data_IF_040238724654
#
_entry.id   IF_040238724654
#
_cell.length_a   1.000
_cell.length_b   1.000
_cell.length_c   1.000
_cell.angle_alpha   90.00
_cell.angle_beta   90.00
_cell.angle_gamma   90.00
#
_symmetry.space_group_name_H-M   'P 1'
#
loop_
_entity.id
_entity.type
_entity.pdbx_description
1 polymer ?
#
# COMPACT_ATOMS: atom_id res chain seq x y z
N UNK A 1 14.38 14.21 -19.55
CA UNK A 1 13.15 14.61 -19.11
C UNK A 1 12.97 13.37 -17.73
N UNK A 2 12.66 12.23 -18.12
CA UNK A 2 13.02 11.26 -16.91
C UNK A 2 14.13 11.14 -16.04
N UNK A 3 15.28 11.78 -16.12
CA UNK A 3 16.30 11.85 -15.38
C UNK A 3 16.28 13.34 -14.22
N UNK A 4 15.42 13.93 -15.36
CA UNK A 4 14.89 15.65 -14.24
C UNK A 4 14.20 15.17 -13.23
N UNK A 5 13.28 13.90 -13.14
CA UNK A 5 12.58 13.21 -12.09
C UNK A 5 13.37 13.03 -11.19
N UNK A 6 14.56 11.90 -11.64
CA UNK A 6 15.28 11.22 -10.77
C UNK A 6 15.54 12.25 -10.05
N UNK A 7 16.53 13.33 -10.42
CA UNK A 7 17.79 14.20 -9.89
C UNK A 7 16.39 14.95 -9.14
N UNK A 8 15.37 15.54 -9.47
CA UNK A 8 14.19 16.19 -8.25
C UNK A 8 14.26 15.51 -7.21
N UNK A 9 13.81 13.92 -7.26
CA UNK A 9 13.37 13.18 -6.04
C UNK A 9 14.53 12.86 -5.59
N UNK A 10 16.16 12.67 -5.90
CA UNK A 10 16.73 12.47 -5.34
C UNK A 10 17.43 13.95 -4.04
N UNK A 11 17.70 15.07 -5.03
CA UNK A 11 17.24 16.23 -4.07
C UNK A 11 16.70 16.60 -3.31
N UNK A 12 14.90 16.05 -3.61
CA UNK A 12 14.24 16.35 -2.34
C UNK A 12 14.27 15.32 -0.95
N UNK A 13 14.67 13.79 -1.51
CA UNK A 13 15.06 12.97 -0.43
C UNK A 13 16.01 12.85 0.57
N UNK A 14 17.44 13.79 -0.04
CA UNK A 14 18.39 14.30 0.72
C UNK A 14 18.13 15.74 1.04
N UNK A 15 17.53 16.55 0.95
CA UNK A 15 17.05 17.53 1.44
C UNK A 15 16.09 17.51 3.01
N UNK A 16 14.96 16.55 2.88
CA UNK A 16 14.42 15.79 3.97
C UNK A 16 15.27 15.07 4.95
N UNK A 17 16.30 14.38 4.68
CA UNK A 17 16.52 13.45 5.22
C UNK A 17 18.12 13.79 5.83
N UNK A 18 18.61 14.64 6.35
CA UNK A 18 20.10 15.63 6.24
C UNK A 18 20.68 14.82 7.46
N UNK A 19 19.93 13.69 7.71
CA UNK A 19 20.87 13.18 9.28
C UNK A 19 21.49 11.79 9.20
N UNK A 20 21.47 12.21 7.94
CA UNK A 20 22.58 10.36 7.19
C UNK A 20 23.69 11.17 6.47
N UNK A 21 24.79 9.92 6.88
CA UNK A 21 26.09 9.89 5.76
C UNK A 21 25.55 10.40 4.17
N UNK A 22 25.80 11.40 3.55
CA UNK A 22 25.85 11.81 2.05
C UNK A 22 25.91 10.36 1.12
N UNK A 23 26.72 9.77 1.35
CA UNK A 23 27.36 8.19 0.90
C UNK A 23 26.19 7.54 1.16
N UNK A 24 25.54 7.01 2.56
CA UNK A 24 24.68 6.47 2.70
C UNK A 24 23.06 6.27 1.88
N UNK A 25 22.85 8.38 1.91
CA UNK A 25 21.62 8.29 0.62
C UNK A 25 22.53 8.09 -0.87
N UNK A 26 23.35 7.97 -1.33
CA UNK A 26 23.49 8.27 -2.50
C UNK A 26 23.32 6.58 -2.72
N UNK A 27 24.39 5.93 -2.09
CA UNK A 27 23.73 4.09 -2.11
C UNK A 27 22.45 3.67 -1.98
N UNK A 28 21.92 4.46 -1.18
CA UNK A 28 19.59 4.27 -1.45
C UNK A 28 19.48 4.77 -2.43
N UNK A 29 20.03 5.73 -3.08
CA UNK A 29 19.05 6.40 -4.52
C UNK A 29 19.68 5.36 -5.40
N UNK A 30 20.82 5.30 -5.28
CA UNK A 30 21.61 4.07 -6.38
C UNK A 30 21.29 2.87 -6.39
N UNK A 31 20.34 2.08 -5.30
CA UNK A 31 19.74 0.81 -5.54
C UNK A 31 18.01 1.23 -5.84
N UNK A 32 17.75 2.43 -5.32
CA UNK A 32 16.50 2.43 -5.78
C UNK A 32 16.01 2.57 -7.36
N UNK A 33 17.36 3.31 -8.23
CA UNK A 33 17.45 3.45 -9.80
C UNK A 33 18.05 2.03 -10.17
N UNK A 34 18.99 0.96 -9.65
CA UNK A 34 19.48 -0.04 -10.27
C UNK A 34 18.49 -0.80 -10.19
N UNK A 35 17.13 -0.88 -9.55
CA UNK A 35 16.02 -2.04 -9.69
C UNK A 35 15.57 -1.58 -11.13
N UNK A 36 15.25 -0.24 -11.89
CA UNK A 36 14.82 -0.35 -13.20
C UNK A 36 16.17 -0.75 -14.81
N UNK A 37 17.11 -1.23 -13.87
CA UNK A 37 18.08 -2.04 -14.42
C UNK A 37 18.39 -3.60 -14.40
N UNK A 38 17.28 -3.78 -13.53
CA UNK A 38 17.45 -5.38 -13.27
C UNK A 38 17.69 -6.02 -12.11
N UNK A 39 18.97 -4.95 -11.34
CA UNK A 39 19.70 -5.30 -10.16
C UNK A 39 18.86 -4.49 -9.00
N UNK A 40 18.39 -5.92 -8.21
CA UNK A 40 17.35 -6.11 -7.05
C UNK A 40 17.96 -6.24 -5.96
N UNK A 41 19.17 -6.00 -5.65
CA UNK A 41 19.82 -6.35 -4.26
C UNK A 41 21.06 -5.56 -3.95
N UNK A 42 22.30 -5.14 -2.67
CA UNK A 42 23.30 -4.85 -3.11
C UNK A 42 24.50 -5.57 -3.64
N UNK A 43 24.58 -7.11 -3.16
CA UNK A 43 25.34 -7.66 -3.87
C UNK A 43 25.57 -7.38 -5.49
N UNK A 44 24.35 -7.73 -6.34
CA UNK A 44 24.12 -7.74 -7.92
C UNK A 44 24.62 -6.38 -8.43
N UNK A 45 24.35 -5.28 -7.75
CA UNK A 45 24.59 -4.33 -7.91
C UNK A 45 26.22 -3.90 -8.07
N UNK A 46 26.83 -4.14 -6.54
CA UNK A 46 28.24 -4.41 -6.62
C UNK A 46 28.97 -4.96 -7.77
N UNK A 47 28.93 -6.12 -8.20
CA UNK A 47 29.21 -6.74 -9.12
C UNK A 47 29.04 -6.48 -10.35
N UNK A 48 28.02 -5.57 -10.58
CA UNK A 48 27.63 -5.08 -12.20
C UNK A 48 29.05 -3.82 -11.95
N UNK A 49 29.54 -3.15 -10.91
CA UNK A 49 29.93 -2.27 -10.83
C UNK A 49 31.67 -2.12 -10.50
N UNK A 50 31.68 -3.66 -10.55
CA UNK A 50 33.14 -4.31 -9.96
C UNK A 50 33.51 -3.62 -8.85
N UNK A 51 32.87 -3.34 -7.91
CA UNK A 51 33.18 -3.41 -6.24
C UNK A 51 32.93 -4.10 -5.54
N UNK A 52 33.98 -4.10 -4.09
CA UNK A 52 33.33 -5.01 -2.97
C UNK A 52 32.05 -4.58 -2.34
N UNK A 53 31.46 -5.26 -2.69
CA UNK A 53 29.69 -5.66 -1.98
C UNK A 53 30.03 -5.06 -0.69
N UNK A 54 31.06 -5.19 0.08
CA UNK A 54 31.25 -4.91 1.70
C UNK A 54 31.22 -3.39 1.96
N UNK A 55 31.41 -2.68 0.52
CA UNK A 55 31.49 -1.39 0.41
C UNK A 55 30.06 -0.22 0.78
N UNK A 56 28.72 -1.52 -0.57
CA UNK A 56 27.47 -0.90 -0.11
C UNK A 56 27.02 -1.13 1.13
N UNK A 57 26.98 -2.50 1.92
CA UNK A 57 25.97 -2.97 2.82
C UNK A 57 27.23 -1.82 3.68
N UNK A 58 28.29 -1.88 4.15
CA UNK A 58 28.79 -1.38 5.40
C UNK A 58 27.64 0.62 5.37
N UNK A 59 27.28 1.10 4.47
CA UNK A 59 26.40 2.14 4.18
C UNK A 59 25.11 1.79 4.87
N UNK A 60 24.58 1.02 4.50
CA UNK A 60 22.96 0.24 4.77
C UNK A 60 22.72 -0.03 5.89
N UNK A 61 23.89 0.09 7.21
CA UNK A 61 24.32 -0.71 8.20
C UNK A 61 23.62 0.06 9.51
N UNK A 62 24.52 1.65 9.56
CA UNK A 62 24.65 2.55 10.11
C UNK A 62 23.27 3.18 10.87
N UNK A 63 22.20 3.16 10.77
CA UNK A 63 21.04 3.48 10.52
C UNK A 63 19.88 2.81 11.78
N UNK A 64 19.72 3.87 12.56
CA UNK A 64 18.57 2.87 13.84
C UNK A 64 17.21 2.60 13.12
N UNK A 65 16.57 1.58 13.74
CA UNK A 65 15.29 1.55 13.36
C UNK A 65 13.93 2.34 13.66
N UNK A 66 14.36 3.63 14.49
CA UNK A 66 13.42 4.34 14.70
C UNK A 66 13.64 5.67 13.40
N UNK A 67 14.69 5.50 13.03
CA UNK A 67 15.17 6.46 12.18
C UNK A 67 14.83 6.38 11.07
N UNK A 68 14.74 5.13 10.33
CA UNK A 68 14.06 4.48 9.20
C UNK A 68 12.81 4.01 9.19
N UNK A 69 12.47 3.79 10.19
CA UNK A 69 10.59 4.21 10.10
C UNK A 69 9.84 5.41 9.85
N UNK A 70 11.01 6.50 10.54
CA UNK A 70 10.51 7.91 9.92
C UNK A 70 10.63 8.14 8.97
N UNK A 71 11.96 8.14 8.55
CA UNK A 71 12.46 8.18 6.83
C UNK A 71 11.53 7.80 6.08
N UNK A 72 10.61 6.87 6.33
CA UNK A 72 9.78 5.70 5.58
C UNK A 72 8.43 6.20 5.17
N UNK A 73 8.21 6.44 6.65
CA UNK A 73 6.87 6.90 6.92
C UNK A 73 6.43 8.70 6.45
N UNK A 74 7.52 9.51 6.56
CA UNK A 74 7.66 10.77 6.09
C UNK A 74 7.77 11.13 4.96
N UNK A 75 8.90 9.99 3.82
CA UNK A 75 8.82 9.92 2.52
C UNK A 75 7.60 9.91 1.71
N UNK A 76 6.79 8.78 2.70
CA UNK A 76 5.35 8.72 1.39
C UNK A 76 4.14 9.65 2.16
N UNK A 77 4.09 10.11 3.00
CA UNK A 77 3.63 11.34 3.42
C UNK A 77 3.80 11.97 2.32
N UNK A 78 5.05 12.98 2.01
CA UNK A 78 5.54 13.80 0.98
C UNK A 78 4.46 13.40 -0.08
N UNK A 79 5.28 12.25 -0.54
CA UNK A 79 4.84 12.28 -1.93
C UNK A 79 3.35 11.73 -1.96
N UNK A 80 2.46 11.50 -0.90
CA UNK A 80 1.01 11.93 -0.91
C UNK A 80 0.78 12.99 -0.88
N UNK A 81 1.08 13.70 -0.30
CA UNK A 81 0.66 14.87 -0.36
C UNK A 81 0.97 16.17 -1.78
N UNK A 82 1.42 15.74 -2.28
CA UNK A 82 2.36 16.24 -3.71
C UNK A 82 1.22 15.92 -4.91
N UNK A 83 0.51 14.66 -4.76
CA UNK A 83 -0.68 13.92 -5.07
C UNK A 83 -2.14 14.47 -5.20
N UNK A 84 -2.02 15.06 -3.85
CA UNK A 84 -3.20 15.45 -2.83
C UNK A 84 -3.93 16.55 -3.24
N UNK A 85 -2.69 17.28 -3.12
CA UNK A 85 -2.99 18.54 -3.25
C UNK A 85 -3.44 19.12 -4.60
N UNK A 86 -3.35 18.86 -5.60
CA UNK A 86 -4.31 19.51 -7.04
C UNK A 86 -5.29 18.90 -7.01
N UNK A 87 -5.80 17.90 -6.06
CA UNK A 87 -7.02 17.37 -5.81
C UNK A 87 -8.13 18.42 -4.82
N UNK A 88 -7.30 18.69 -3.99
CA UNK A 88 -7.84 18.65 -2.98
C UNK A 88 -8.27 20.62 -2.92
N UNK A 89 -7.90 21.24 -4.08
CA UNK A 89 -8.28 22.76 -4.24
C UNK A 89 -9.46 22.62 -5.37
N UNK A 90 -9.78 21.31 -6.02
CA UNK A 90 -11.01 21.21 -6.66
C UNK A 90 -12.02 21.02 -6.17
N UNK A 91 -12.20 21.57 -5.23
CA UNK A 91 -13.89 21.28 -4.39
C UNK A 91 -14.21 20.03 -3.21
N UNK A 92 -14.45 20.00 -2.05
CA UNK A 92 -15.02 19.05 -1.68
C UNK A 92 -15.82 18.14 -2.18
N UNK A 93 -17.03 18.57 -2.70
CA UNK A 93 -18.29 17.98 -3.68
C UNK A 93 -17.10 16.65 -4.80
N UNK A 94 -15.80 17.19 -5.04
CA UNK A 94 -15.36 16.76 -6.01
C UNK A 94 -14.30 15.27 -5.43
N UNK A 95 -14.13 15.66 -4.11
CA UNK A 95 -13.41 14.30 -3.35
C UNK A 95 -14.01 12.98 -3.18
N UNK A 96 -15.61 13.16 -3.25
CA UNK A 96 -16.22 11.51 -3.38
C UNK A 96 -16.24 11.33 -5.10
N UNK A 97 -16.40 12.26 -5.57
CA UNK A 97 -16.15 11.99 -7.20
C UNK A 97 -14.56 11.34 -7.98
N UNK A 98 -13.95 11.84 -7.01
CA UNK A 98 -12.51 11.64 -7.39
C UNK A 98 -12.27 10.10 -7.64
N UNK A 99 -12.80 9.21 -6.79
CA UNK A 99 -12.29 7.92 -7.04
C UNK A 99 -11.03 7.71 -6.01
N UNK A 100 -11.15 8.38 -4.83
CA UNK A 100 -10.16 8.34 -3.94
C UNK A 100 -10.89 7.55 -2.75
N UNK A 101 -9.77 6.43 -2.36
CA UNK A 101 -10.47 5.82 -1.17
C UNK A 101 -8.85 5.00 -0.64
N UNK A 102 -8.78 5.31 1.12
CA UNK A 102 -7.79 4.49 1.72
C UNK A 102 -7.86 2.77 1.95
N UNK A 103 -7.19 2.50 1.02
CA UNK A 103 -7.26 0.54 1.49
C UNK A 103 -6.44 0.36 2.37
N UNK A 104 -6.38 -0.94 3.17
CA UNK A 104 -5.80 -1.57 3.95
C UNK A 104 -5.89 -2.95 3.86
N UNK A 105 -4.77 -3.48 3.45
CA UNK A 105 -4.21 -4.97 3.08
C UNK A 105 -3.34 -5.27 4.14
N UNK A 106 -2.76 -6.50 3.93
CA UNK A 106 -1.65 -7.08 4.94
C UNK A 106 -0.90 -8.03 3.70
N UNK A 107 0.55 -8.31 3.64
CA UNK A 107 0.69 -9.36 2.71
C UNK A 107 2.23 -9.71 3.30
N UNK A 108 1.76 -11.44 3.44
CA UNK A 108 2.77 -12.12 4.03
C UNK A 108 3.87 -12.50 2.67
N UNK A 109 4.96 -12.88 3.07
CA UNK A 109 6.10 -13.02 2.37
C UNK A 109 6.89 -14.46 3.22
N UNK A 110 7.10 -14.91 2.17
CA UNK A 110 7.81 -16.12 2.80
C UNK A 110 9.55 -15.46 2.82
N UNK A 111 9.44 -16.08 3.75
CA UNK A 111 11.25 -15.55 4.06
C UNK A 111 11.75 -16.60 5.42
N UNK A 112 13.17 -17.36 4.51
CA UNK A 112 14.01 -18.03 5.76
C UNK A 112 15.21 -17.53 6.62
N UNK A 113 15.62 -17.55 7.27
CA UNK A 113 16.34 -16.91 8.07
C UNK A 113 16.38 -17.00 9.30
N UNK A 114 17.83 -17.30 10.45
CA UNK A 114 17.66 -16.98 11.86
C UNK A 114 17.74 -15.26 12.55
N UNK A 115 18.47 -14.80 11.35
CA UNK A 115 18.87 -13.45 11.07
C UNK A 115 18.33 -12.42 10.86
N UNK A 116 16.62 -12.74 10.17
CA UNK A 116 15.80 -11.94 9.55
C UNK A 116 14.82 -11.79 10.90
N UNK A 117 14.53 -10.42 10.96
CA UNK A 117 13.60 -9.60 12.16
C UNK A 117 12.33 -9.84 11.45
N UNK A 118 10.98 -10.20 12.35
CA UNK A 118 9.95 -10.18 11.85
C UNK A 118 9.15 -11.66 11.16
N UNK A 119 10.33 -12.54 11.43
CA UNK A 119 9.88 -13.78 10.89
C UNK A 119 8.91 -15.02 11.62
N UNK A 120 7.77 -14.86 11.27
CA UNK A 120 7.03 -15.57 12.07
C UNK A 120 6.25 -16.67 11.69
N UNK A 121 5.57 -17.45 11.81
CA UNK A 121 4.50 -18.05 11.32
C UNK A 121 2.96 -17.25 11.09
N UNK A 122 2.68 -17.14 9.86
CA UNK A 122 1.39 -16.67 9.45
C UNK A 122 0.99 -17.15 8.48
N UNK A 123 -0.59 -16.74 8.28
CA UNK A 123 -1.65 -17.59 7.74
C UNK A 123 -1.56 -16.63 6.11
N UNK A 124 -1.18 -17.15 5.23
CA UNK A 124 -0.78 -16.65 4.02
C UNK A 124 -2.02 -16.84 2.91
N UNK A 125 -3.02 -16.14 2.53
CA UNK A 125 -4.28 -16.67 1.55
C UNK A 125 -3.06 -17.42 0.75
N UNK A 126 -2.75 -17.05 -0.17
CA UNK A 126 -1.56 -18.01 -1.24
C UNK A 126 -1.68 -19.55 -1.18
N UNK A 127 -0.49 -19.84 -0.05
CA UNK A 127 -0.54 -20.50 0.11
C UNK A 127 -1.99 -21.78 0.58
N UNK A 128 -2.81 -20.78 1.38
CA UNK A 128 -4.15 -21.45 1.98
C UNK A 128 -3.24 -22.39 3.44
N UNK A 129 -2.36 -21.91 3.55
CA UNK A 129 -1.39 -22.43 4.82
C UNK A 129 -0.85 -21.26 5.70
N UNK A 130 -0.41 -22.05 6.93
CA UNK A 130 0.33 -20.89 7.91
C UNK A 130 1.83 -21.26 7.45
N UNK A 131 2.24 -20.38 6.90
CA UNK A 131 3.92 -20.10 6.37
C UNK A 131 4.84 -19.21 7.37
N UNK A 132 6.19 -19.98 7.16
CA UNK A 132 7.28 -19.23 7.87
C UNK A 132 7.30 -17.91 7.05
N UNK A 133 7.36 -16.42 7.59
CA UNK A 133 7.67 -15.41 7.12
C UNK A 133 7.83 -14.24 7.46
N UNK A 134 7.51 -12.94 7.02
CA UNK A 134 7.16 -11.88 7.21
C UNK A 134 5.71 -11.20 6.89
N UNK A 135 4.91 -10.50 7.91
CA UNK A 135 3.55 -10.06 7.42
C UNK A 135 3.98 -8.37 7.01
N UNK A 136 3.98 -7.82 6.03
CA UNK A 136 3.74 -6.70 6.02
C UNK A 136 2.31 -5.94 5.96
N UNK A 137 1.67 -5.13 7.07
CA UNK A 137 0.39 -4.03 6.86
C UNK A 137 1.01 -3.19 6.46
N UNK A 138 0.26 -2.60 5.42
CA UNK A 138 -0.02 -1.66 4.47
C UNK A 138 -1.49 -0.48 4.42
N UNK A 139 -1.25 0.57 4.42
CA UNK A 139 -2.23 2.08 3.90
C UNK A 139 -1.90 2.40 3.07
N UNK A 140 -2.75 1.95 2.05
CA UNK A 140 -2.62 2.74 0.65
C UNK A 140 -3.12 3.81 0.33
N UNK A 141 -3.19 5.18 -0.22
CA UNK A 141 -3.72 5.99 -1.04
C UNK A 141 -4.45 5.76 -2.75
N UNK A 142 -5.77 5.30 -2.79
CA UNK A 142 -5.95 5.44 -4.33
C UNK A 142 -6.36 6.51 -4.81
N UNK A 143 -5.60 7.03 -5.46
CA UNK A 143 -6.10 8.65 -6.16
C UNK A 143 -5.54 8.61 -8.07
N UNK A 144 -6.56 8.76 -8.73
CA UNK A 144 -6.14 9.07 -9.91
C UNK A 144 -6.07 7.25 -10.56
N UNK A 145 -6.38 6.30 -9.58
CA UNK A 145 -5.76 5.15 -10.45
C UNK A 145 -4.20 4.40 -10.57
N UNK A 146 -3.71 5.46 -9.18
CA UNK A 146 -2.48 5.24 -8.55
C UNK A 146 -2.33 4.61 -7.45
N UNK A 147 -1.82 3.85 -6.80
CA UNK A 147 -1.54 3.12 -5.62
C UNK A 147 -0.61 4.13 -5.05
N UNK A 148 -0.85 4.87 -4.09
CA UNK A 148 0.17 5.91 -3.11
C UNK A 148 0.21 5.33 -1.88
N UNK A 149 1.66 4.68 -1.69
CA UNK A 149 1.73 3.85 -0.39
C UNK A 149 1.58 5.30 1.02
N UNK A 150 1.18 5.23 1.78
CA UNK A 150 0.58 5.93 2.74
C UNK A 150 1.58 5.75 4.16
N UNK A 151 1.40 4.44 4.50
CA UNK A 151 2.49 3.68 5.42
C UNK A 151 2.42 2.27 5.73
N UNK A 152 3.15 1.96 5.44
CA UNK A 152 3.57 0.22 5.30
C UNK A 152 4.75 -0.03 6.88
N UNK A 153 4.24 -1.28 7.68
CA UNK A 153 4.98 -1.54 8.82
C UNK A 153 4.87 -3.14 9.12
N UNK A 154 6.03 -3.81 9.12
CA UNK A 154 6.59 -5.25 9.48
C UNK A 154 5.53 -5.65 10.76
N UNK A 155 4.65 -6.27 11.02
CA UNK A 155 3.91 -7.24 12.07
C UNK A 155 4.65 -7.82 12.58
N UNK A 156 4.69 -8.19 14.36
CA UNK A 156 5.84 -8.89 15.30
C UNK A 156 4.71 -9.76 16.49
N UNK A 157 5.14 -10.45 16.01
CA UNK A 157 4.54 -11.87 17.34
C UNK A 157 5.36 -11.58 18.80
N UNK A 158 6.38 -10.61 19.01
CA UNK A 158 7.46 -10.82 20.15
C UNK A 158 7.48 -9.76 21.18
N UNK A 159 7.34 -9.85 22.71
CA UNK A 159 7.16 -8.50 22.95
C UNK A 159 6.12 -7.86 23.17
N UNK A 160 7.02 -6.24 23.54
CA UNK A 160 6.27 -5.01 23.17
C UNK A 160 5.13 -4.83 22.06
N UNK A 161 5.87 -5.29 20.68
CA UNK A 161 5.19 -5.48 19.52
C UNK A 161 4.32 -7.06 19.33
N UNK A 162 3.96 -7.46 20.14
CA UNK A 162 2.78 -8.64 20.05
C UNK A 162 1.40 -7.77 20.36
N UNK A 163 1.59 -6.83 19.10
CA UNK A 163 0.33 -6.46 18.89
C UNK A 163 -0.63 -6.89 18.01
N UNK A 164 -1.73 -7.30 18.13
CA UNK A 164 -2.31 -8.02 17.12
C UNK A 164 -2.93 -6.82 15.71
N UNK A 165 -3.08 -7.05 14.77
CA UNK A 165 -3.11 -5.96 13.43
C UNK A 165 -3.72 -4.97 13.89
N UNK A 166 -5.27 -5.18 14.56
CA UNK A 166 -6.16 -3.84 14.44
C UNK A 166 -5.44 -3.08 15.71
N UNK A 167 -4.73 -3.40 16.44
CA UNK A 167 -3.81 -2.28 17.00
C UNK A 167 -2.87 -1.40 15.94
N UNK A 168 -2.03 -2.41 15.32
CA UNK A 168 -1.40 -1.94 14.52
C UNK A 168 -1.61 -0.60 13.90
N UNK A 169 -2.76 -1.37 13.08
CA UNK A 169 -3.60 -0.51 12.01
C UNK A 169 -4.15 0.66 12.94
N UNK A 170 -4.96 0.42 14.26
CA UNK A 170 -5.00 1.98 15.23
C UNK A 170 -3.93 3.21 14.48
N UNK A 171 -3.16 2.29 15.39
CA UNK A 171 -1.64 3.37 16.07
C UNK A 171 -1.17 3.81 14.01
N UNK A 172 -1.24 3.15 12.69
CA UNK A 172 -1.03 3.76 12.08
C UNK A 172 -1.84 5.05 11.16
N UNK A 173 -3.10 4.78 11.35
CA UNK A 173 -3.87 5.68 11.46
C UNK A 173 -3.80 6.87 11.55
N UNK A 174 -3.89 6.72 13.41
CA UNK A 174 -3.46 8.11 14.39
C UNK A 174 -2.41 8.44 13.90
N UNK A 175 -1.75 8.02 13.63
CA UNK A 175 -0.21 8.59 13.10
C UNK A 175 -0.39 9.30 12.15
N UNK A 176 -1.22 8.79 10.86
CA UNK A 176 -1.60 9.41 9.52
C UNK A 176 -2.32 10.56 9.74
N UNK A 177 -3.47 10.18 10.04
CA UNK A 177 -4.19 11.41 10.91
C UNK A 177 -3.50 13.21 11.24
N UNK A 178 -2.70 12.45 12.65
CA UNK A 178 -1.62 13.47 12.51
C UNK A 178 -0.94 14.44 11.71
N UNK A 179 -0.33 13.64 10.95
CA UNK A 179 0.94 14.04 10.04
C UNK A 179 0.63 14.76 9.13
N UNK A 180 -0.91 14.22 8.22
CA UNK A 180 -1.68 14.79 7.43
C UNK A 180 -2.15 15.61 7.50
N UNK A 181 -2.84 15.84 8.84
CA UNK A 181 -3.46 17.19 9.63
C UNK A 181 -2.82 18.65 9.18
N UNK A 182 -1.71 18.38 9.61
CA UNK A 182 -0.57 19.31 9.35
C UNK A 182 -0.47 19.83 7.99
N UNK A 183 -0.61 19.85 6.90
CA UNK A 183 -0.47 20.30 5.90
C UNK A 183 -2.28 20.35 5.16
N UNK A 184 -3.25 20.13 5.89
CA UNK A 184 -4.65 20.54 6.15
C UNK A 184 -5.60 19.81 5.23
N UNK A 185 -4.84 18.46 5.72
CA UNK A 185 -5.62 17.26 5.11
C UNK A 185 -6.21 16.15 6.15
N UNK A 186 -8.16 15.86 5.50
CA UNK A 186 -8.53 15.54 7.16
C UNK A 186 -8.28 14.32 6.16
N UNK A 187 -7.76 13.27 7.02
CA UNK A 187 -7.84 11.82 5.98
C UNK A 187 -9.35 11.50 6.41
N UNK A 188 -10.27 11.67 7.78
CA UNK A 188 -11.63 10.80 7.66
C UNK A 188 -12.57 11.09 6.86
N UNK A 189 -11.73 12.26 6.17
CA UNK A 189 -13.14 12.76 4.73
C UNK A 189 -13.10 11.58 3.54
N UNK A 190 -12.12 10.76 3.36
CA UNK A 190 -11.60 9.47 2.53
C UNK A 190 -11.88 8.12 2.87
N UNK A 191 -12.73 7.48 2.18
CA UNK A 191 -13.54 6.59 2.47
C UNK A 191 -12.23 5.39 2.75
N UNK A 192 -12.88 4.15 3.97
CA UNK A 192 -11.30 3.41 4.30
C UNK A 192 -12.29 1.84 4.08
N UNK A 193 -11.61 1.27 3.25
CA UNK A 193 -11.88 0.05 3.00
C UNK A 193 -10.69 -1.37 3.40
N UNK A 194 -11.26 -2.47 3.50
CA UNK A 194 -10.52 -2.98 4.19
C UNK A 194 -11.04 -4.47 3.74
N UNK A 195 -9.61 -6.00 3.33
CA UNK A 195 -10.45 -7.01 3.49
C UNK A 195 -11.35 -7.98 4.74
N UNK A 196 -12.04 -8.82 4.81
CA UNK A 196 -13.07 -9.62 5.76
C UNK A 196 -11.65 -9.96 6.72
N UNK A 197 -10.93 -10.03 6.64
CA UNK A 197 -9.68 -10.79 8.21
C UNK A 197 -9.96 -9.27 8.73
N UNK A 198 -9.75 -8.11 8.59
CA UNK A 198 -10.16 -6.77 9.13
C UNK A 198 -11.51 -6.74 10.36
N UNK A 199 -12.45 -7.63 9.65
CA UNK A 199 -14.01 -7.56 10.41
C UNK A 199 -13.73 -7.42 12.00
N UNK A 200 -14.10 -7.02 12.90
CA UNK A 200 -14.59 -7.14 14.38
C UNK A 200 -15.07 -5.90 14.93
N UNK A 201 -15.87 -6.22 15.79
CA UNK A 201 -17.06 -5.23 16.48
C UNK A 201 -15.79 -3.68 16.86
N UNK A 202 -15.30 -4.18 17.88
CA UNK A 202 -13.65 -3.17 18.50
C UNK A 202 -13.19 -2.70 17.51
N UNK A 203 -12.35 -3.17 16.70
CA UNK A 203 -11.76 -2.64 15.65
C UNK A 203 -13.03 -1.31 14.73
N UNK A 204 -14.49 -1.40 14.06
CA UNK A 204 -14.95 -1.12 14.35
C UNK A 204 -14.97 0.41 14.83
N UNK A 205 -15.35 0.28 16.29
CA UNK A 205 -15.88 1.55 17.32
C UNK A 205 -14.59 1.75 17.27
N UNK A 206 -13.19 1.53 17.33
CA UNK A 206 -12.37 2.73 17.11
C UNK A 206 -11.89 3.05 16.25
N UNK A 207 -12.11 2.50 15.20
CA UNK A 207 -12.17 3.59 13.36
C UNK A 207 -13.42 4.57 13.88
N UNK A 208 -13.96 4.37 14.28
CA UNK A 208 -15.41 5.79 14.65
C UNK A 208 -15.04 6.47 15.47
N UNK A 209 -13.78 6.23 16.64
CA UNK A 209 -13.28 6.95 17.52
C UNK A 209 -12.47 7.87 16.73
N UNK A 210 -12.22 7.26 16.03
CA UNK A 210 -10.66 7.97 15.24
C UNK A 210 -11.35 9.11 13.95
N UNK A 211 -12.83 8.95 14.11
CA UNK A 211 -13.37 10.18 12.85
C UNK A 211 -13.86 9.57 11.53
N UNK A 212 -13.23 8.01 11.45
CA UNK A 212 -13.65 7.49 9.96
C UNK A 212 -15.10 6.24 10.03
N UNK A 213 -15.79 7.22 9.51
CA UNK A 213 -17.27 7.25 9.23
C UNK A 213 -17.83 6.48 7.81
N UNK A 214 -16.78 6.38 6.94
CA UNK A 214 -17.12 6.01 5.74
C UNK A 214 -16.43 4.66 5.58
N UNK A 215 -16.65 3.44 6.14
CA UNK A 215 -16.04 1.99 6.59
C UNK A 215 -17.06 1.07 5.36
N UNK A 216 -16.04 0.73 4.42
CA UNK A 216 -16.40 -0.87 3.40
C UNK A 216 -15.44 -2.08 3.70
N UNK A 217 -16.13 -3.04 3.60
CA UNK A 217 -15.69 -3.70 4.43
C UNK A 217 -15.69 -4.84 3.62
N UNK A 218 -15.62 -5.94 2.97
CA UNK A 218 -15.60 -7.11 2.43
C UNK A 218 -16.17 -8.64 3.50
N UNK A 219 -17.46 -8.92 2.97
CA UNK A 219 -17.97 -9.78 3.88
C UNK A 219 -17.64 -11.60 4.07
N UNK A 220 -17.97 -12.06 5.23
CA UNK A 220 -17.84 -13.46 5.60
C UNK A 220 -19.09 -14.01 5.25
N UNK A 221 -19.01 -15.03 4.40
CA UNK A 221 -19.99 -15.71 3.78
C UNK A 221 -21.17 -16.83 5.28
N UNK A 222 -20.43 -16.70 6.26
CA UNK A 222 -20.90 -17.23 8.00
C UNK A 222 -21.14 -15.74 8.69
N UNK A 223 -21.52 -14.98 8.33
CA UNK A 223 -21.80 -13.90 8.90
C UNK A 223 -23.36 -13.90 8.65
N UNK A 224 -24.18 -13.52 10.02
CA UNK A 224 -25.59 -13.43 10.12
C UNK A 224 -26.29 -11.82 10.05
N UNK A 225 -26.94 -11.22 9.30
CA UNK A 225 -27.69 -10.46 9.16
C UNK A 225 -29.31 -10.87 9.47
N UNK A 226 -30.09 -10.04 9.69
CA UNK A 226 -31.35 -9.82 9.81
C UNK A 226 -31.92 -8.75 8.63
N UNK A 227 -32.40 -9.19 7.83
CA UNK A 227 -33.55 -8.28 6.65
C UNK A 227 -34.51 -8.55 6.43
N UNK A 228 -35.64 -7.24 6.56
CA UNK A 228 -36.76 -7.33 7.02
C UNK A 228 -37.40 -8.38 8.06
N UNK A 229 -37.06 -8.70 8.84
CA UNK A 229 -37.37 -9.61 10.06
C UNK A 229 -36.54 -10.99 10.40
N UNK A 230 -36.38 -11.43 9.04
CA UNK A 230 -35.53 -12.75 8.79
C UNK A 230 -34.25 -12.76 9.24
N UNK A 231 -34.10 -13.66 10.24
CA UNK A 231 -32.82 -13.61 10.54
C UNK A 231 -31.85 -15.28 9.25
N UNK A 232 -30.87 -14.72 8.64
CA UNK A 232 -30.05 -15.90 8.38
C UNK A 232 -28.62 -15.61 8.04
N UNK A 233 -27.64 -16.37 7.60
CA UNK A 233 -26.61 -16.29 7.38
C UNK A 233 -26.19 -15.32 6.01
N UNK A 234 -25.04 -14.58 5.43
CA UNK A 234 -25.37 -14.08 4.36
C UNK A 234 -24.90 -15.05 3.17
N UNK A 235 -24.88 -16.16 3.16
CA UNK A 235 -24.75 -17.49 2.09
C UNK A 235 -26.05 -17.71 1.50
N UNK A 236 -26.99 -17.77 2.75
CA UNK A 236 -28.48 -17.87 2.28
C UNK A 236 -29.03 -16.75 1.87
N UNK A 237 -28.53 -15.20 2.14
CA UNK A 237 -29.17 -14.24 1.46
C UNK A 237 -28.54 -13.80 0.27
N UNK A 238 -27.87 -14.55 -0.20
CA UNK A 238 -27.34 -14.63 -1.84
C UNK A 238 -27.81 -15.23 -2.36
N UNK A 239 -28.67 -16.37 -2.04
CA UNK A 239 -29.40 -17.14 -2.57
C UNK A 239 -30.99 -16.59 -2.75
N UNK A 240 -31.57 -15.88 -2.12
CA UNK A 240 -32.65 -15.85 -1.72
C UNK A 240 -32.98 -13.88 -2.30
N UNK A 241 -31.79 -13.24 -2.46
CA UNK A 241 -32.48 -11.73 -2.84
C UNK A 241 -31.86 -12.22 -4.17
N UNK A 242 -32.95 -11.01 -4.96
CA UNK A 242 -32.97 -11.20 -6.46
C UNK A 242 -32.12 -10.01 -6.93
N UNK A 243 -31.00 -10.24 -7.71
CA UNK A 243 -30.00 -9.43 -8.14
C UNK A 243 -30.57 -9.18 -9.19
N UNK A 244 -30.73 -7.80 -9.59
CA UNK A 244 -30.80 -6.79 -10.43
C UNK A 244 -29.83 -6.81 -11.13
N UNK A 245 -29.78 -6.37 -12.76
CA UNK A 245 -29.18 -6.40 -14.00
C UNK A 245 -28.40 -5.16 -14.10
N UNK A 246 -27.30 -5.02 -14.47
CA UNK A 246 -26.35 -3.82 -13.78
C UNK A 246 -27.39 -2.67 -14.19
N UNK A 247 -27.42 -1.88 -12.98
CA UNK A 247 -28.17 -0.16 -13.45
C UNK A 247 -27.29 0.06 -12.46
N UNK A 248 -27.27 1.88 -13.16
CA UNK A 248 -26.86 3.09 -12.27
C UNK A 248 -25.18 2.88 -12.00
N UNK A 249 -24.58 2.48 -12.85
CA UNK A 249 -23.30 2.71 -12.79
C UNK A 249 -22.45 1.62 -12.27
N UNK A 250 -23.05 0.39 -11.83
CA UNK A 250 -22.72 -1.41 -11.18
C UNK A 250 -22.79 -2.04 -12.60
N UNK A 251 -21.60 -2.28 -12.94
CA UNK A 251 -21.68 -3.16 -14.49
C UNK A 251 -21.83 -4.91 -14.23
N UNK A 252 -22.14 -4.91 -12.79
CA UNK A 252 -22.67 -6.63 -12.33
C UNK A 252 -24.08 -6.87 -11.94
N UNK A 253 -24.53 -7.68 -11.65
CA UNK A 253 -25.93 -7.74 -11.01
C UNK A 253 -25.54 -7.11 -9.13
N UNK A 254 -26.12 -6.59 -9.09
CA UNK A 254 -26.38 -6.23 -7.51
C UNK A 254 -27.79 -5.98 -6.75
N UNK A 255 -27.68 -5.90 -5.14
CA UNK A 255 -29.04 -5.65 -4.74
C UNK A 255 -27.98 -5.23 -3.43
N UNK A 256 -29.12 -4.09 -2.72
CA UNK A 256 -28.65 -3.14 -1.73
C UNK A 256 -29.89 -3.27 -0.81
N UNK A 257 -29.41 -3.16 0.43
CA UNK A 257 -30.20 -4.07 1.30
C UNK A 257 -29.46 -2.85 2.62
N UNK A 258 -30.77 -2.66 3.55
CA UNK A 258 -30.35 -2.40 4.73
C UNK A 258 -30.62 -3.46 5.66
N UNK A 259 -29.86 -3.79 6.46
CA UNK A 259 -29.65 -5.05 7.51
C UNK A 259 -28.89 -4.74 9.12
N UNK A 260 -29.57 -5.76 10.03
CA UNK A 260 -29.42 -5.41 11.16
C UNK A 260 -28.16 -7.10 11.43
N UNK A 261 -27.36 -6.50 11.85
CA UNK A 261 -26.06 -7.51 12.25
C UNK A 261 -26.34 -7.60 13.89
N UNK A 262 -26.38 -8.88 14.79
CA UNK A 262 -26.15 -8.92 16.43
C UNK A 262 -24.78 -8.70 16.21
N UNK A 263 -23.98 -8.71 15.37
CA UNK A 263 -22.17 -8.15 16.05
C UNK A 263 -22.00 -6.69 15.73
N UNK A 264 -23.12 -6.30 14.67
CA UNK A 264 -22.14 -5.04 14.20
C UNK A 264 -22.85 -4.18 13.87
N UNK A 265 -24.38 -4.29 14.52
CA UNK A 265 -25.67 -3.38 14.61
C UNK A 265 -26.11 -3.00 13.28
N UNK A 266 -26.22 -1.70 12.87
CA UNK A 266 -27.08 -1.49 11.71
C UNK A 266 -26.04 -1.53 10.73
N UNK A 267 -26.05 -1.50 9.60
CA UNK A 267 -25.43 -1.39 8.24
C UNK A 267 -26.14 -1.58 7.30
N UNK A 268 -25.48 -1.23 5.89
CA UNK A 268 -25.87 -1.52 4.37
C UNK A 268 -25.18 -2.22 4.12
N UNK A 269 -25.96 -3.25 3.46
CA UNK A 269 -25.32 -4.50 2.25
C UNK A 269 -25.33 -4.79 1.19
N UNK A 270 -24.72 -4.60 0.43
CA UNK A 270 -24.69 -5.15 -1.62
C UNK A 270 -24.04 -6.40 -1.43
N UNK A 271 -25.03 -6.84 -2.12
CA UNK A 271 -24.58 -8.46 -2.78
C UNK A 271 -24.40 -7.83 -4.28
N UNK A 272 -23.34 -8.98 -5.09
CA UNK A 272 -22.70 -8.71 -6.29
C UNK A 272 -22.56 -10.26 -6.60
N UNK A 273 -23.65 -10.16 -7.77
CA UNK A 273 -23.04 -11.82 -8.71
C UNK A 273 -21.49 -10.99 -9.33
N UNK A 274 -20.88 -11.75 -9.34
CA UNK A 274 -19.76 -11.75 -10.38
C UNK A 274 -19.51 -12.75 -11.83
N UNK A 275 -19.87 -13.99 -11.98
CA UNK A 275 -19.94 -14.86 -12.31
C UNK A 275 -21.35 -15.30 -12.05
N UNK A 276 -21.86 -16.88 -13.16
CA UNK A 276 -22.60 -17.68 -12.58
C UNK A 276 -22.53 -18.68 -11.11
N UNK A 277 -21.19 -18.95 -10.61
CA UNK A 277 -20.57 -19.58 -9.71
C UNK A 277 -20.11 -18.72 -8.85
N UNK A 278 -19.77 -16.83 -8.57
CA UNK A 278 -19.08 -16.27 -7.66
C UNK A 278 -19.93 -14.97 -7.16
N UNK A 279 -20.08 -15.34 -6.44
CA UNK A 279 -20.82 -13.81 -5.43
C UNK A 279 -20.40 -13.71 -4.41
N UNK A 280 -20.13 -12.31 -4.01
CA UNK A 280 -19.96 -11.67 -2.55
C UNK A 280 -20.73 -10.42 -2.38
N UNK A 281 -20.15 -10.26 -1.26
CA UNK A 281 -21.33 -8.99 -0.81
C UNK A 281 -19.96 -7.88 -0.03
N UNK A 282 -20.51 -6.57 0.38
CA UNK A 282 -19.91 -5.44 0.98
C UNK A 282 -20.64 -4.93 2.22
N UNK A 283 -19.76 -4.83 3.60
CA UNK A 283 -20.77 -4.52 4.41
C UNK A 283 -20.26 -2.61 4.62
N UNK A 284 -21.43 -1.88 4.33
CA UNK A 284 -21.46 -0.46 4.29
C UNK A 284 -21.62 -0.26 6.00
N UNK A 285 -20.35 0.42 6.73
CA UNK A 285 -20.90 0.80 8.09
C UNK A 285 -20.56 2.64 7.97
N UNK A 286 -21.41 3.19 6.58
CA UNK A 286 -21.16 4.66 7.35
C UNK A 286 -22.35 5.11 7.48
N UNK A 287 -22.26 5.81 8.40
CA UNK A 287 -24.13 6.85 8.66
C UNK A 287 -24.44 7.37 8.04
N UNK A 288 -23.37 8.30 6.77
CA UNK A 288 -24.52 8.49 5.45
C UNK A 288 -25.06 7.16 4.69
N UNK A 289 -26.27 7.97 4.18
CA UNK A 289 -27.33 6.80 3.13
C UNK A 289 -26.19 6.79 1.92
N UNK A 290 -25.36 5.84 1.61
CA UNK A 290 -24.77 5.61 0.11
C UNK A 290 -25.50 4.79 -1.01
N UNK A 291 -25.16 4.97 -2.00
CA UNK A 291 -25.72 4.62 -3.00
C UNK A 291 -25.23 3.18 -2.86
N UNK A 292 -25.68 2.04 -3.76
CA UNK A 292 -24.74 0.59 -4.10
C UNK A 292 -23.69 1.33 -5.17
N UNK A 293 -24.08 1.72 -6.44
CA UNK A 293 -23.58 2.47 -7.29
C UNK A 293 -21.85 3.04 -6.41
N UNK A 294 -22.16 3.94 -5.28
CA UNK A 294 -21.13 4.72 -4.72
C UNK A 294 -20.35 3.79 -4.05
N UNK A 295 -20.86 3.10 -3.28
CA UNK A 295 -20.33 1.53 -2.76
C UNK A 295 -19.20 0.59 -3.46
N UNK A 296 -19.67 0.28 -4.51
CA UNK A 296 -18.81 -0.28 -5.55
C UNK A 296 -18.27 0.19 -5.90
N UNK A 297 -17.74 1.55 -6.36
CA UNK A 297 -17.18 2.30 -7.32
C UNK A 297 -16.09 2.81 -6.51
N UNK A 298 -16.21 3.00 -4.74
CA UNK A 298 -15.25 3.22 -4.22
C UNK A 298 -14.32 1.55 -3.20
N UNK A 299 -15.11 0.45 -3.68
CA UNK A 299 -14.47 -0.79 -3.35
C UNK A 299 -13.40 -1.53 -4.77
N UNK A 300 -14.12 -0.69 -5.66
CA UNK A 300 -13.05 -0.89 -7.18
C UNK A 300 -11.90 -0.90 -6.90
N UNK A 301 -11.70 0.39 -6.02
CA UNK A 301 -10.50 0.89 -5.65
C UNK A 301 -9.72 0.56 -5.20
N UNK A 302 -10.08 -0.82 -4.12
CA UNK A 302 -9.40 -1.45 -2.86
C UNK A 302 -8.55 -2.27 -4.00
N UNK A 303 -8.92 -3.06 -5.24
CA UNK A 303 -7.58 -3.61 -5.78
C UNK A 303 -6.59 -3.41 -6.28
N UNK A 304 -5.95 -1.92 -5.95
CA UNK A 304 -5.39 -1.09 -6.23
C UNK A 304 -4.00 -1.50 -5.08
N UNK A 305 -4.47 -1.44 -3.98
CA UNK A 305 -3.87 -2.30 -2.84
C UNK A 305 -2.80 -3.55 -3.04
N UNK A 306 -3.57 -4.58 -4.03
CA UNK A 306 -3.41 -5.86 -4.35
C UNK A 306 -2.23 -5.86 -5.31
N UNK A 307 -2.43 -4.54 -6.62
CA UNK A 307 -1.46 -4.18 -7.35
C UNK A 307 -0.40 -3.89 -7.11
N UNK A 308 -0.36 -3.14 -5.87
CA UNK A 308 0.49 -2.29 -5.14
C UNK A 308 1.52 -3.79 -4.61
N UNK A 309 0.83 -5.00 -3.88
CA UNK A 309 1.72 -5.70 -2.98
C UNK A 309 2.05 -6.57 -4.50
N UNK A 310 1.51 -6.70 -5.79
CA UNK A 310 1.66 -7.31 -6.85
C UNK A 310 3.05 -6.83 -7.14
N UNK A 311 2.95 -5.51 -7.68
CA UNK A 311 4.56 -4.71 -7.81
C UNK A 311 5.57 -5.06 -6.97
N UNK A 312 5.91 -4.22 -5.93
CA UNK A 312 6.74 -4.92 -4.57
C UNK A 312 7.35 -5.95 -4.87
N UNK A 313 6.12 -7.49 -5.28
CA UNK A 313 7.05 -8.63 -4.88
C UNK A 313 7.12 -9.35 -6.34
N UNK A 314 6.98 -9.02 -6.84
CA UNK A 314 7.13 -9.57 -8.61
C UNK A 314 8.38 -8.50 -9.57
N UNK A 315 7.53 -7.01 -9.08
CA UNK A 315 8.70 -6.25 -10.52
C UNK A 315 9.74 -5.81 -9.69
N UNK A 316 9.76 -5.49 -8.25
CA UNK A 316 11.00 -5.10 -7.47
C UNK A 316 11.41 -6.12 -6.43
N UNK A 317 10.82 -7.33 -6.83
CA UNK A 317 11.36 -7.91 -6.13
C UNK A 317 11.38 -7.37 -4.42
N UNK A 318 10.75 -7.46 -3.67
CA UNK A 318 10.90 -7.22 -1.63
C UNK A 318 11.59 -8.23 -1.66
N UNK A 319 11.32 -9.75 -1.83
CA UNK A 319 12.16 -10.69 -1.29
C UNK A 319 13.60 -10.61 -1.50
N UNK A 320 14.29 -10.36 -2.16
CA UNK A 320 15.94 -10.50 -2.72
C UNK A 320 16.67 -10.13 -1.95
N UNK A 321 16.09 -8.71 -1.34
CA UNK A 321 16.69 -7.91 -0.21
C UNK A 321 16.80 -8.45 0.78
N UNK A 322 17.77 -8.97 1.69
CA UNK A 322 17.65 -9.59 2.68
C UNK A 322 18.93 -9.07 3.76
N UNK A 323 18.73 -7.83 4.39
CA UNK A 323 19.26 -7.49 4.92
C UNK A 323 19.25 -7.50 6.78
N UNK A 324 20.10 -7.82 7.39
CA UNK A 324 19.82 -8.25 8.93
C UNK A 324 19.69 -7.09 9.77
N UNK A 325 18.85 -7.66 10.88
CA UNK A 325 18.29 -6.59 11.97
C UNK A 325 17.84 -5.47 11.43
N UNK A 326 18.03 -4.37 11.97
CA UNK A 326 17.13 -3.54 11.13
C UNK A 326 16.71 -2.93 9.49
N UNK A 327 18.13 -3.30 9.42
CA UNK A 327 18.32 -3.51 7.80
C UNK A 327 16.88 -3.79 7.26
N UNK A 328 15.95 -4.39 7.76
CA UNK A 328 14.83 -4.84 6.96
C UNK A 328 13.88 -3.72 6.56
N UNK A 329 13.97 -2.59 7.54
CA UNK A 329 13.63 -1.34 6.70
C UNK A 329 13.91 -0.89 5.69
N UNK A 330 15.41 -0.59 5.87
CA UNK A 330 16.31 -0.32 4.98
C UNK A 330 15.77 -0.57 3.41
N UNK A 331 16.04 -1.99 3.48
CA UNK A 331 15.14 -2.88 1.99
C UNK A 331 14.07 -2.27 1.84
N UNK A 332 12.77 -1.90 2.54
CA UNK A 332 11.43 -1.63 2.28
C UNK A 332 11.96 -0.14 1.96
N UNK A 333 12.69 0.26 2.55
CA UNK A 333 12.61 2.28 2.22
C UNK A 333 12.95 2.22 1.03
N UNK A 334 14.37 0.81 0.30
CA UNK A 334 14.80 1.23 -1.27
C UNK A 334 13.69 0.29 -1.72
N UNK A 335 12.85 -0.09 -1.98
CA UNK A 335 11.79 -1.18 -2.81
C UNK A 335 10.97 0.21 -2.92
N UNK A 336 10.17 1.06 -1.67
CA UNK A 336 9.31 1.86 -1.93
C UNK A 336 9.79 2.90 -2.39
N UNK A 337 11.19 3.67 -2.61
CA UNK A 337 11.82 4.32 -3.24
C UNK A 337 11.60 4.70 -4.83
N UNK A 338 11.92 3.23 -5.24
CA UNK A 338 12.03 2.68 -6.85
C UNK A 338 10.42 2.48 -6.82
N UNK A 339 9.74 1.82 -6.07
CA UNK A 339 8.29 2.11 -6.45
C UNK A 339 7.61 3.53 -6.79
N UNK A 340 7.57 3.98 -5.92
CA UNK A 340 7.34 5.43 -6.01
C UNK A 340 7.67 6.19 -7.06
N UNK A 341 8.87 6.16 -7.44
CA UNK A 341 9.86 7.13 -8.65
C UNK A 341 8.93 6.14 -9.76
N UNK A 342 8.79 4.70 -9.77
CA UNK A 342 8.24 4.28 -11.03
C UNK A 342 6.60 4.69 -11.14
N UNK A 343 5.61 5.42 -10.23
CA UNK A 343 4.46 5.37 -10.16
C UNK A 343 4.76 7.12 -10.88
N UNK A 344 5.27 8.08 -10.26
CA UNK A 344 5.85 9.03 -10.24
C UNK A 344 6.62 9.45 -12.01
N UNK A 345 7.24 9.11 -12.22
CA UNK A 345 7.61 8.77 -14.29
C UNK A 345 5.93 7.66 -14.80
N UNK A 346 5.23 6.98 -14.34
CA UNK A 346 4.10 6.93 -15.30
C UNK A 346 2.64 8.14 -15.02
N UNK A 347 3.02 9.02 -14.47
CA UNK A 347 1.89 9.84 -14.37
C UNK A 347 2.84 10.87 -15.17
N UNK A 348 3.73 10.98 -15.66
CA UNK A 348 4.01 11.87 -16.78
C UNK A 348 3.38 11.18 -18.06
N UNK A 349 2.80 12.51 -18.88
CA UNK A 349 2.33 12.23 -20.32
C UNK A 349 3.08 11.24 -21.51
N UNK A 350 4.34 11.18 -21.58
CA UNK A 350 4.93 10.56 -21.68
C UNK A 350 4.96 8.88 -21.97
N UNK A 351 4.91 8.52 -20.53
CA UNK A 351 4.83 7.19 -19.67
C UNK A 351 3.54 6.90 -19.51
N UNK A 352 2.59 8.16 -19.48
CA UNK A 352 0.77 7.53 -18.73
C UNK A 352 0.28 6.41 -19.01
N UNK A 353 0.53 5.46 -20.72
CA UNK A 353 0.29 4.59 -21.21
C UNK A 353 1.01 3.49 -20.96
N UNK A 354 2.01 3.46 -20.50
CA UNK A 354 2.86 2.58 -20.26
C UNK A 354 2.68 1.80 -18.53
N UNK A 355 2.81 0.35 -19.32
CA UNK A 355 2.82 -0.55 -17.79
C UNK A 355 4.10 0.31 -17.00
N UNK A 356 4.66 -0.01 -15.41
CA UNK A 356 5.42 -0.15 -14.94
C UNK A 356 7.02 -1.29 -15.38
N UNK A 357 6.50 -2.09 -15.76
CA UNK A 357 7.38 -2.85 -16.28
C UNK A 357 7.78 -2.45 -18.06
N UNK A 358 7.36 -1.86 -18.75
CA UNK A 358 7.72 -1.47 -19.72
C UNK A 358 8.28 -0.20 -19.50
N UNK A 359 8.10 0.98 -18.93
CA UNK A 359 8.89 1.89 -18.82
C UNK A 359 10.28 1.35 -17.87
N UNK A 360 10.31 0.62 -16.96
CA UNK A 360 11.77 -0.09 -16.69
C UNK A 360 12.35 -0.59 -18.17
N UNK A 361 11.45 -1.63 -19.42
CA UNK A 361 12.69 -2.08 -19.85
C UNK A 361 13.19 -0.61 -20.90
N UNK A 362 12.36 0.22 -21.53
CA UNK A 362 12.77 1.01 -22.42
C UNK A 362 14.01 1.90 -21.44
N UNK A 363 13.92 2.18 -20.57
CA UNK A 363 14.86 3.07 -19.35
C UNK A 363 16.11 2.10 -19.49
N UNK A 364 16.33 0.67 -19.32
CA UNK A 364 17.59 -0.03 -19.36
C UNK A 364 17.41 -0.56 -20.90
N UNK A 365 16.96 -0.69 -21.44
CA UNK A 365 17.43 -0.65 -23.14
C UNK A 365 18.25 1.02 -23.90
N UNK A 366 17.55 2.05 -23.37
CA UNK A 366 18.14 3.55 -23.81
C UNK A 366 19.11 3.94 -23.36
N UNK A 367 19.37 3.60 -21.87
CA UNK A 367 20.59 4.25 -21.07
C UNK A 367 21.58 2.94 -20.60
N UNK A 368 22.95 3.32 -20.03
CA UNK A 368 23.39 2.55 -19.50
C UNK A 368 23.25 3.25 -17.65
N UNK A 369 23.15 2.18 -16.79
CA UNK A 369 23.45 2.38 -15.11
C UNK A 369 24.88 2.65 -14.94
N UNK A 370 26.02 2.33 -15.36
CA UNK A 370 27.17 2.63 -14.79
C UNK A 370 27.40 4.56 -15.03
N UNK A 371 27.19 5.16 -16.46
CA UNK A 371 27.17 6.38 -16.94
C UNK A 371 25.68 6.70 -16.13
N UNK A 372 24.73 6.46 -15.95
CA UNK A 372 23.66 7.45 -15.41
C UNK A 372 24.12 7.58 -13.37
N UNK A 373 24.62 6.65 -12.70
CA UNK A 373 25.31 6.75 -12.09
C UNK A 373 26.46 7.57 -11.39
N UNK A 374 27.43 7.70 -12.09
CA UNK A 374 28.79 8.80 -12.53
C UNK A 374 28.77 9.69 -13.12
N UNK A 375 28.00 9.78 -14.61
CA UNK A 375 27.83 11.22 -15.00
C UNK A 375 26.91 11.90 -14.82
N UNK A 376 25.88 11.22 -14.87
CA UNK A 376 24.56 12.07 -14.89
C UNK A 376 23.93 12.54 -13.23
N UNK A 377 24.16 11.55 -11.94
CA UNK A 377 23.97 11.86 -10.97
C UNK A 377 25.12 12.17 -10.54
N UNK A 378 26.18 12.12 -10.76
CA UNK A 378 27.62 12.26 -9.82
C UNK A 378 27.64 11.71 -8.67
N UNK A 379 27.70 10.11 -8.76
CA UNK A 379 27.52 9.44 -7.66
C UNK A 379 29.29 8.67 -7.38
N UNK A 380 30.03 9.57 -7.36
CA UNK A 380 32.00 9.37 -7.57
C UNK A 380 31.75 8.01 -6.78
N UNK A 381 31.55 7.95 -5.76
CA UNK A 381 31.98 6.99 -4.38
C UNK A 381 31.09 5.35 -4.89
N UNK A 382 30.27 5.11 -5.95
CA UNK A 382 29.82 4.29 -7.08
C UNK A 382 30.82 3.60 -7.92
N UNK A 383 31.83 4.56 -8.20
CA UNK A 383 32.24 4.32 -9.65
C UNK A 383 33.86 4.17 -9.27
N UNK A 384 34.01 4.10 -8.31
CA UNK A 384 35.47 3.64 -7.48
C UNK A 384 35.23 2.76 -6.50
#
# INVERSE_FOLDING_TARGET
>A
MWQQEFTWFFALFHHEFRRGNRIAFEVLMALALAHFFGFYNPKQLADFLDIPHQKLYRQLKDWSLYYLKEMLLRFMIIQAVEHLKPVLVKSAATLSRAGMTLSVDNSVMDRFGKLLRCTWSWYSGRCHDVIRGQDLLGIVLTINHMAVPLHLLFCSKQGRYNTNKADVLISMLSRLKAELHRYGIDLTKIPLTMDSWFVSQSLRQRLHDLGFTKIIIAGKSNYTFIIDGKKQDASQWKQELVLHNPTWGIDVPSCRVHAQSPTFGALILVFFQKSTTRSYYLMNFSQASMRGAEIWHIWKQHYLIECFWKILKSIFHIRSMQLQGDGLYTALLIKVLAYVLAIRLQAQRTFSKLTITQIMRNLSRDHDLKTLLTEHFHLPFLAT
#
